data_IF_818336037855
#
_entry.id   IF_818336037855
#
_cell.length_a   1.000
_cell.length_b   1.000
_cell.length_c   1.000
_cell.angle_alpha   90.00
_cell.angle_beta   90.00
_cell.angle_gamma   90.00
#
_symmetry.space_group_name_H-M   'P 1'
#
loop_
_entity.id
_entity.type
_entity.pdbx_description
1 polymer ?
#
# COMPACT_ATOMS: atom_id res chain seq x y z
N UNK A 1 34.31 -14.97 -11.39
CA UNK A 1 33.96 -14.36 -10.12
C UNK A 1 33.38 -12.74 -10.63
N UNK A 2 31.96 -12.84 -10.09
CA UNK A 2 31.31 -11.18 -10.33
C UNK A 2 31.59 -10.48 -9.11
N UNK A 3 32.04 -9.40 -9.37
CA UNK A 3 32.23 -8.37 -8.19
C UNK A 3 31.09 -8.56 -7.21
N UNK A 4 31.36 -8.47 -5.71
CA UNK A 4 29.69 -8.28 -5.04
C UNK A 4 29.67 -6.99 -5.88
N UNK A 5 28.50 -7.18 -6.27
CA UNK A 5 27.48 -5.67 -6.79
C UNK A 5 27.35 -4.92 -5.78
N UNK A 6 27.60 -3.99 -5.79
CA UNK A 6 27.78 -2.45 -4.44
C UNK A 6 26.29 -2.46 -4.66
N UNK A 7 25.55 -2.52 -3.14
CA UNK A 7 24.18 -1.58 -3.28
C UNK A 7 23.97 -0.58 -3.53
N UNK A 8 23.50 0.51 -4.29
CA UNK A 8 23.27 1.63 -4.90
C UNK A 8 22.62 1.87 -3.55
N UNK A 9 23.76 3.48 -3.29
CA UNK A 9 22.98 4.08 -1.97
C UNK A 9 22.30 5.74 -2.75
N UNK A 10 21.22 6.11 -2.02
CA UNK A 10 20.24 6.83 -2.15
C UNK A 10 20.85 7.78 -3.51
N UNK A 11 21.66 8.49 -2.85
CA UNK A 11 22.36 9.42 -3.48
C UNK A 11 23.00 9.25 -5.00
N UNK A 12 23.21 8.26 -5.34
CA UNK A 12 24.24 7.54 -6.26
C UNK A 12 22.77 7.08 -7.07
N UNK A 13 21.60 7.64 -7.23
CA UNK A 13 20.48 6.79 -8.16
C UNK A 13 20.75 7.99 -9.55
N UNK A 14 20.55 7.16 -10.71
CA UNK A 14 20.91 7.83 -12.07
C UNK A 14 19.13 8.12 -12.18
N UNK A 15 18.40 9.20 -12.09
CA UNK A 15 17.40 9.91 -12.07
C UNK A 15 17.00 9.82 -13.68
N UNK A 16 17.97 9.67 -14.76
CA UNK A 16 17.67 9.15 -16.48
C UNK A 16 17.48 7.53 -16.61
N UNK A 17 18.13 7.42 -15.33
CA UNK A 17 18.02 5.33 -15.76
C UNK A 17 17.36 5.31 -14.45
N UNK A 18 16.01 5.88 -14.11
CA UNK A 18 15.24 5.10 -12.91
C UNK A 18 15.07 3.62 -12.93
N UNK A 19 14.54 2.98 -11.85
CA UNK A 19 14.16 1.23 -12.24
C UNK A 19 12.73 1.17 -12.76
N UNK A 20 12.22 2.53 -13.15
CA UNK A 20 10.69 2.08 -13.37
C UNK A 20 10.62 3.66 -14.32
N UNK A 21 9.93 4.08 -15.17
CA UNK A 21 9.17 5.35 -16.00
C UNK A 21 8.62 6.58 -14.71
N UNK A 22 9.54 7.88 -14.58
CA UNK A 22 9.14 8.99 -13.77
C UNK A 22 8.11 9.18 -14.75
N UNK A 23 6.78 9.69 -13.90
CA UNK A 23 5.65 10.87 -14.29
C UNK A 23 6.31 11.94 -14.34
N UNK A 24 5.93 12.88 -14.93
CA UNK A 24 6.09 14.60 -14.80
C UNK A 24 6.18 15.06 -13.36
N UNK A 25 5.15 14.70 -12.42
CA UNK A 25 5.15 14.40 -11.45
C UNK A 25 6.28 14.23 -10.27
N UNK A 26 6.52 13.51 -10.41
CA UNK A 26 7.64 11.96 -10.02
C UNK A 26 8.67 13.28 -9.95
N UNK A 27 9.25 13.80 -11.46
CA UNK A 27 10.76 14.26 -11.29
C UNK A 27 10.10 16.10 -10.49
N UNK A 28 9.07 16.27 -10.79
CA UNK A 28 8.79 17.78 -10.04
C UNK A 28 8.96 17.57 -8.90
N UNK A 29 8.75 16.45 -8.05
CA UNK A 29 9.02 16.02 -6.69
C UNK A 29 10.37 15.88 -6.39
N UNK A 30 11.00 15.20 -7.13
CA UNK A 30 12.51 14.83 -7.10
C UNK A 30 12.82 16.10 -6.97
N UNK A 31 12.47 17.40 -8.15
CA UNK A 31 13.35 18.55 -7.91
C UNK A 31 13.28 19.56 -6.53
N UNK A 32 12.34 19.07 -5.78
CA UNK A 32 12.02 19.49 -4.48
C UNK A 32 12.26 19.15 -3.15
N UNK A 33 12.86 19.93 -2.06
CA UNK A 33 13.32 19.78 -0.33
C UNK A 33 11.93 19.36 -0.05
N UNK A 34 12.49 18.36 0.57
CA UNK A 34 11.03 17.74 2.24
C UNK A 34 11.13 19.10 2.65
N UNK A 35 11.61 20.01 3.30
CA UNK A 35 11.20 21.25 3.60
C UNK A 35 9.77 22.02 3.05
N UNK A 36 10.32 22.26 1.24
CA UNK A 36 9.74 22.49 0.87
C UNK A 36 8.15 21.36 0.62
N UNK A 37 8.32 20.37 0.54
CA UNK A 37 6.87 19.38 0.26
C UNK A 37 5.55 19.95 1.15
N UNK A 38 4.52 20.11 0.65
CA UNK A 38 3.24 20.12 1.39
C UNK A 38 2.97 18.77 1.67
N UNK A 39 2.99 18.35 3.11
CA UNK A 39 2.30 17.30 3.62
C UNK A 39 1.16 16.96 2.87
N UNK A 40 0.74 15.79 2.75
CA UNK A 40 -1.04 16.02 3.12
C UNK A 40 -1.53 15.22 4.15
N UNK A 41 -2.47 16.36 3.85
CA UNK A 41 -3.41 16.54 5.35
C UNK A 41 -4.62 15.46 5.58
N UNK A 42 -5.03 15.06 6.75
CA UNK A 42 -6.40 13.76 6.60
C UNK A 42 -7.71 14.41 6.20
N UNK A 43 -7.53 16.38 5.80
CA UNK A 43 -8.56 16.96 5.02
C UNK A 43 -8.32 16.45 3.12
N UNK A 44 -7.31 16.60 2.92
CA UNK A 44 -6.84 16.39 1.93
C UNK A 44 -7.12 14.61 1.45
N UNK A 45 -6.42 13.96 2.08
CA UNK A 45 -6.73 12.49 2.01
C UNK A 45 -8.39 12.29 1.80
N UNK A 46 -9.27 12.84 2.54
CA UNK A 46 -10.55 12.54 2.42
C UNK A 46 -11.09 13.33 1.22
N UNK A 47 -10.50 14.80 0.72
CA UNK A 47 -10.91 15.11 -0.53
C UNK A 47 -10.27 14.76 -2.11
N UNK A 48 -9.09 13.84 -1.70
CA UNK A 48 -8.79 13.20 -2.57
C UNK A 48 -9.18 11.56 -2.74
N UNK A 49 -9.76 11.18 -2.12
CA UNK A 49 -10.24 9.72 -2.15
C UNK A 49 -11.59 9.77 -2.22
N UNK A 50 -12.66 10.95 -1.84
CA UNK A 50 -13.80 11.15 -2.55
C UNK A 50 -13.80 11.68 -4.34
N UNK A 51 -12.83 12.51 -4.37
CA UNK A 51 -13.07 12.69 -5.92
C UNK A 51 -12.16 11.65 -6.60
N UNK A 52 -11.56 10.99 -6.45
CA UNK A 52 -10.84 9.50 -6.97
C UNK A 52 -9.68 9.87 -7.49
N UNK A 53 -8.81 11.11 -6.97
CA UNK A 53 -7.49 11.65 -7.59
C UNK A 53 -6.25 10.90 -6.82
N UNK A 54 -6.25 10.03 -7.10
CA UNK A 54 -5.39 9.16 -6.22
C UNK A 54 -3.92 9.23 -6.69
N UNK A 55 -3.85 10.09 -8.25
CA UNK A 55 -2.66 10.45 -8.76
C UNK A 55 -1.62 11.35 -8.25
N UNK A 56 -2.55 11.92 -7.18
CA UNK A 56 -2.07 13.17 -6.03
C UNK A 56 -1.33 12.60 -5.03
N UNK A 57 -1.57 11.18 -4.41
CA UNK A 57 -1.01 10.91 -2.99
C UNK A 57 0.52 10.37 -3.91
N UNK A 58 1.33 11.00 -2.79
CA UNK A 58 3.06 11.11 -3.37
C UNK A 58 3.95 10.93 -1.95
N UNK A 59 5.01 10.69 -2.32
CA UNK A 59 5.97 10.33 -1.56
C UNK A 59 6.93 11.63 -0.98
N UNK A 60 7.21 11.89 -0.03
CA UNK A 60 8.60 12.73 0.28
C UNK A 60 9.60 12.50 -1.12
N UNK A 61 9.98 13.74 -1.44
CA UNK A 61 11.13 13.62 -2.05
C UNK A 61 12.44 12.72 -1.70
N UNK A 62 13.00 12.57 -0.26
CA UNK A 62 13.78 11.90 0.10
C UNK A 62 13.28 10.33 -0.05
N UNK A 63 11.95 10.17 0.69
CA UNK A 63 11.45 8.66 0.73
C UNK A 63 11.20 8.42 -1.15
N UNK A 64 11.29 9.20 -1.89
CA UNK A 64 10.61 8.85 -3.24
C UNK A 64 12.20 8.77 -3.83
N UNK A 65 13.89 9.42 -3.33
CA UNK A 65 14.47 8.78 -3.59
C UNK A 65 15.29 7.11 -3.32
N UNK A 66 14.82 7.04 -1.91
CA UNK A 66 15.36 5.74 -1.05
C UNK A 66 14.35 5.02 -1.83
N UNK A 67 12.93 4.87 -2.22
CA UNK A 67 12.16 4.17 -3.12
C UNK A 67 12.83 3.66 -4.20
N UNK A 68 13.77 4.84 -5.06
CA UNK A 68 13.73 3.99 -6.47
C UNK A 68 15.20 3.45 -6.60
N UNK A 69 15.60 3.96 -5.36
CA UNK A 69 17.12 3.04 -4.96
C UNK A 69 16.64 1.77 -4.32
N UNK A 70 16.00 1.71 -3.64
CA UNK A 70 15.50 0.31 -3.18
C UNK A 70 14.77 -0.61 -4.54
N UNK A 71 13.78 0.04 -5.11
CA UNK A 71 13.13 -0.48 -5.71
C UNK A 71 14.38 -1.48 -7.15
N UNK A 72 15.24 -0.38 -7.58
CA UNK A 72 16.49 -0.39 -8.37
C UNK A 72 17.08 -2.02 -8.21
N UNK A 73 17.28 -2.11 -6.23
CA UNK A 73 18.16 -3.31 -5.86
C UNK A 73 17.17 -4.26 -5.87
N UNK A 74 16.22 -4.12 -5.28
CA UNK A 74 14.86 -5.17 -5.28
C UNK A 74 14.83 -5.68 -7.10
N UNK A 75 14.75 -5.27 -7.85
CA UNK A 75 14.30 -5.96 -9.49
C UNK A 75 15.66 -6.82 -9.66
N UNK A 76 17.05 -6.20 -9.67
CA UNK A 76 18.66 -6.84 -9.06
C UNK A 76 18.08 -8.54 -8.70
N UNK A 77 17.69 -8.04 -7.50
CA UNK A 77 18.02 -9.34 -6.60
C UNK A 77 16.43 -10.18 -7.05
N UNK A 78 15.47 -9.93 -6.74
CA UNK A 78 14.52 -10.73 -7.19
C UNK A 78 13.66 -10.66 -8.47
N UNK A 79 13.74 -10.03 -9.26
CA UNK A 79 13.85 -9.91 -10.64
C UNK A 79 12.55 -8.59 -10.70
N UNK A 80 11.46 -8.67 -10.03
CA UNK A 80 10.56 -7.81 -9.60
C UNK A 80 9.85 -7.44 -8.01
N UNK A 81 9.58 -6.13 -7.72
CA UNK A 81 8.51 -5.67 -6.56
C UNK A 81 7.98 -7.08 -6.25
N UNK A 82 6.84 -7.22 -6.94
CA UNK A 82 6.00 -8.66 -6.73
C UNK A 82 7.11 -9.59 -6.07
N UNK A 83 7.92 -10.10 -6.79
CA UNK A 83 8.50 -11.78 -6.28
C UNK A 83 8.90 -11.14 -5.30
N UNK A 84 9.49 -9.84 -4.68
CA UNK A 84 10.02 -9.77 -3.07
C UNK A 84 9.00 -9.59 -2.18
N UNK A 85 7.68 -8.99 -2.35
CA UNK A 85 6.83 -8.83 -1.75
C UNK A 85 6.08 -10.29 -1.65
N UNK A 86 5.73 -10.86 -2.07
CA UNK A 86 5.40 -12.47 -2.14
C UNK A 86 6.19 -13.46 -1.53
N UNK A 87 7.54 -13.21 -1.55
CA UNK A 87 8.86 -13.96 -0.80
C UNK A 87 9.04 -13.81 0.12
N UNK A 88 8.73 -12.05 0.75
CA UNK A 88 9.95 -11.65 1.87
C UNK A 88 8.61 -11.13 2.89
N UNK A 89 7.94 -10.74 1.95
CA UNK A 89 6.33 -9.78 2.87
C UNK A 89 5.66 -10.95 3.47
N UNK A 90 4.94 -11.42 1.97
CA UNK A 90 3.92 -12.12 2.25
C UNK A 90 4.03 -13.62 2.99
N UNK A 91 5.28 -14.27 2.31
CA UNK A 91 5.71 -15.42 2.69
C UNK A 91 4.56 -17.07 2.06
N UNK A 92 4.16 -16.10 0.92
CA UNK A 92 2.60 -16.72 0.31
C UNK A 92 3.29 -17.72 -0.92
N UNK A 93 2.95 -19.50 -1.28
CA UNK A 93 3.15 -20.41 -2.31
C UNK A 93 2.27 -19.91 -3.75
N UNK A 94 2.70 -19.25 -4.37
CA UNK A 94 2.02 -18.84 -5.40
C UNK A 94 1.63 -20.03 -6.15
N UNK A 95 0.46 -20.25 -6.56
CA UNK A 95 -0.12 -20.91 -8.03
C UNK A 95 0.46 -21.39 -9.42
N UNK A 96 0.17 -20.22 -9.81
CA UNK A 96 0.53 -19.55 -10.95
C UNK A 96 1.92 -18.45 -10.75
N UNK A 97 2.38 -17.84 -11.78
CA UNK A 97 3.70 -16.98 -11.69
C UNK A 97 3.21 -15.88 -12.36
N UNK A 98 2.29 -16.04 -13.39
CA UNK A 98 2.00 -14.34 -14.39
C UNK A 98 0.89 -14.69 -15.11
N UNK A 99 -0.44 -13.74 -14.13
CA UNK A 99 0.33 -13.47 -12.53
C UNK A 99 0.09 -14.19 -12.22
N UNK A 100 0.86 -14.28 -10.44
CA UNK A 100 0.81 -14.69 -9.35
C UNK A 100 -0.72 -14.94 -9.23
N UNK A 101 -0.99 -16.11 -8.87
CA UNK A 101 -2.37 -16.56 -7.80
C UNK A 101 -2.10 -17.22 -6.84
N UNK A 102 -3.12 -17.76 -5.60
CA UNK A 102 -3.17 -18.08 -4.60
C UNK A 102 -4.66 -19.24 -4.19
N UNK A 103 -4.03 -20.26 -3.03
CA UNK A 103 -5.10 -20.74 -3.03
C UNK A 103 -5.89 -19.96 -1.78
N UNK A 104 -7.04 -20.31 -1.77
CA UNK A 104 -7.58 -18.88 -0.55
C UNK A 104 -9.05 -19.93 -0.12
N UNK A 105 -9.54 -20.31 1.12
CA UNK A 105 -10.52 -20.94 1.76
C UNK A 105 -11.94 -20.12 1.72
N UNK A 106 -11.70 -18.97 1.50
CA UNK A 106 -13.11 -18.03 1.03
C UNK A 106 -12.77 -17.38 -0.64
N UNK A 107 -14.41 -17.76 -1.43
CA UNK A 107 -14.46 -17.08 -2.54
C UNK A 107 -14.64 -15.07 -2.26
N UNK A 108 -14.98 -14.87 -1.29
CA UNK A 108 -15.32 -13.29 -0.64
C UNK A 108 -13.83 -13.10 -0.12
N UNK A 109 -13.32 -11.86 -1.00
CA UNK A 109 -12.01 -10.92 0.05
C UNK A 109 -12.73 -10.87 1.37
N UNK A 110 -11.63 -10.42 2.26
CA UNK A 110 -11.43 -10.54 3.37
C UNK A 110 -12.45 -11.12 4.84
N UNK A 111 -12.90 -12.17 4.19
CA UNK A 111 -13.50 -12.96 4.64
C UNK A 111 -13.04 -13.91 5.81
N UNK A 112 -11.97 -14.38 5.36
CA UNK A 112 -11.49 -15.56 6.12
C UNK A 112 -9.71 -14.77 6.47
N UNK A 113 -9.85 -14.92 7.68
CA UNK A 113 -8.13 -14.38 8.05
C UNK A 113 -7.33 -14.95 7.77
N UNK A 114 -7.00 -16.21 7.08
CA UNK A 114 -5.84 -17.00 6.28
C UNK A 114 -5.86 -16.79 5.05
N UNK A 115 -6.38 -16.12 4.47
CA UNK A 115 -6.63 -15.35 3.07
C UNK A 115 -6.28 -13.78 3.06
N UNK A 116 -5.73 -13.32 4.04
CA UNK A 116 -4.85 -11.85 3.80
C UNK A 116 -4.36 -11.51 5.21
N UNK A 117 -3.49 -10.70 5.40
CA UNK A 117 -2.50 -9.92 6.22
C UNK A 117 -2.83 -8.48 6.05
N UNK A 118 -2.93 -7.92 7.08
CA UNK A 118 -2.54 -6.31 7.41
C UNK A 118 -1.16 -6.23 7.89
N UNK A 119 -0.31 -5.45 6.64
CA UNK A 119 1.11 -4.81 7.47
C UNK A 119 1.26 -3.14 6.98
N UNK A 120 2.22 -2.78 7.93
CA UNK A 120 2.32 -1.42 7.65
C UNK A 120 3.33 -1.44 5.97
N UNK A 121 3.11 -0.75 5.52
CA UNK A 121 3.16 -0.04 4.21
C UNK A 121 5.06 0.19 4.49
N UNK A 122 5.56 -0.43 4.01
CA UNK A 122 7.18 0.03 3.98
C UNK A 122 7.98 1.43 3.55
N UNK A 123 7.06 1.74 2.48
CA UNK A 123 7.18 2.79 1.59
C UNK A 123 5.69 3.65 1.59
N UNK A 124 5.02 4.30 3.25
CA UNK A 124 4.64 5.46 2.76
C UNK A 124 4.45 6.06 2.12
N UNK A 125 3.55 7.03 1.75
CA UNK A 125 3.17 8.17 1.21
C UNK A 125 3.53 9.67 2.30
N UNK A 126 3.87 11.06 1.54
CA UNK A 126 4.32 12.33 2.20
C UNK A 126 3.46 12.56 3.22
N UNK A 127 2.10 12.24 4.10
CA UNK A 127 1.65 12.20 4.87
C UNK A 127 1.73 13.62 6.14
N UNK A 128 0.95 14.16 6.58
CA UNK A 128 1.18 14.62 7.94
C UNK A 128 1.40 13.84 8.86
N UNK A 129 2.14 14.25 10.13
CA UNK A 129 2.43 13.22 11.69
C UNK A 129 1.27 12.56 12.10
N UNK A 130 1.02 11.75 12.68
CA UNK A 130 -0.38 10.90 13.29
C UNK A 130 -1.09 9.89 12.13
N UNK A 131 -0.60 10.12 10.96
CA UNK A 131 -1.47 8.89 9.74
C UNK A 131 -0.13 8.43 9.30
N UNK A 132 -1.18 6.71 10.03
CA UNK A 132 -0.44 5.30 9.67
C UNK A 132 -1.06 4.57 8.41
N UNK A 133 -0.31 4.64 7.78
CA UNK A 133 -0.43 3.79 6.06
C UNK A 133 0.22 2.07 6.42
N UNK A 134 -1.42 1.41 6.06
CA UNK A 134 -1.00 0.11 5.99
C UNK A 134 -1.90 -0.40 5.10
N UNK A 135 -1.35 -1.59 4.67
CA UNK A 135 -1.82 -2.94 2.88
C UNK A 135 -2.51 -3.97 3.76
N UNK A 136 -4.01 -3.86 3.33
CA UNK A 136 -4.37 -4.98 3.58
C UNK A 136 -4.37 -6.06 1.98
N UNK A 137 -3.88 -7.00 1.88
CA UNK A 137 -2.89 -7.71 0.97
C UNK A 137 -4.37 -9.28 1.23
N UNK A 138 -5.01 -9.61 0.43
CA UNK A 138 -5.40 -10.67 -0.03
C UNK A 138 -4.81 -12.12 -1.70
N UNK A 139 -5.38 -13.31 -0.59
CA UNK A 139 -5.14 -13.91 -1.49
C UNK A 139 -6.31 -14.33 -2.44
N UNK A 140 -7.63 -14.07 -2.21
CA UNK A 140 -8.59 -13.84 -2.96
C UNK A 140 -8.91 -12.84 -3.98
N UNK A 141 -9.02 -12.84 -5.00
CA UNK A 141 -8.72 -11.69 -5.92
C UNK A 141 -10.05 -10.63 -5.55
N UNK A 142 -9.91 -9.35 -5.57
CA UNK A 142 -10.85 -8.25 -5.81
C UNK A 142 -11.40 -7.80 -7.09
N UNK A 143 -12.42 -8.03 -7.19
CA UNK A 143 -13.07 -7.36 -8.15
C UNK A 143 -13.09 -5.67 -8.99
N UNK A 144 -12.64 -5.62 -10.05
CA UNK A 144 -12.36 -4.40 -10.23
C UNK A 144 -13.78 -4.13 -11.75
N UNK A 145 -14.14 -3.00 -12.02
CA UNK A 145 -14.13 -2.41 -13.37
C UNK A 145 -13.50 -2.53 -14.45
N UNK A 146 -14.03 -2.54 -15.59
CA UNK A 146 -13.07 -2.89 -16.90
C UNK A 146 -12.37 -1.38 -17.37
N UNK A 147 -13.36 -0.27 -17.03
CA UNK A 147 -13.56 1.04 -18.05
C UNK A 147 -12.45 1.75 -17.13
N UNK A 148 -12.16 1.69 -15.34
CA UNK A 148 -11.46 2.64 -14.53
C UNK A 148 -10.67 1.87 -13.75
N UNK A 149 -10.40 0.67 -13.65
CA UNK A 149 -10.21 -0.31 -13.04
C UNK A 149 -10.49 -0.29 -11.23
N UNK A 150 -11.42 0.70 -11.75
CA UNK A 150 -11.62 0.72 -9.63
C UNK A 150 -12.36 -0.34 -9.55
N UNK A 151 -12.90 -0.81 -7.67
CA UNK A 151 -13.27 -1.34 -7.73
C UNK A 151 -15.01 -1.44 -7.67
N UNK A 152 -15.55 -2.43 -8.08
CA UNK A 152 -16.78 -2.96 -8.79
C UNK A 152 -17.71 -2.63 -6.94
N UNK A 153 -18.95 -2.20 -7.24
CA UNK A 153 -19.86 -2.18 -6.42
C UNK A 153 -19.74 -2.95 -5.52
N UNK A 154 -20.08 -4.46 -5.84
CA UNK A 154 -19.84 -5.48 -4.75
C UNK A 154 -18.60 -5.33 -4.18
N UNK A 155 -17.57 -5.38 -4.90
CA UNK A 155 -16.09 -5.26 -3.90
C UNK A 155 -16.20 -4.42 -2.73
N UNK A 156 -16.44 -2.84 -3.20
CA UNK A 156 -16.62 -1.92 -2.42
C UNK A 156 -17.31 -1.99 -0.86
N UNK A 157 -18.57 -2.76 -1.09
CA UNK A 157 -19.71 -3.27 -0.26
C UNK A 157 -18.58 -3.99 0.79
N UNK A 158 -18.04 -5.07 0.32
CA UNK A 158 -17.00 -6.19 0.92
C UNK A 158 -15.90 -5.45 1.68
N UNK A 159 -14.58 -4.33 1.10
CA UNK A 159 -14.18 -3.86 1.61
C UNK A 159 -14.98 -2.83 2.59
N UNK A 160 -16.01 -2.20 2.53
CA UNK A 160 -16.37 -1.23 3.42
C UNK A 160 -16.91 -2.07 4.57
N UNK A 161 -17.17 -2.97 4.54
CA UNK A 161 -18.00 -4.29 5.95
C UNK A 161 -16.50 -4.88 6.46
N UNK A 162 -15.39 -5.07 5.56
CA UNK A 162 -14.10 -5.39 6.29
C UNK A 162 -13.73 -4.30 7.18
N UNK A 163 -13.32 -3.05 6.53
CA UNK A 163 -12.96 -1.97 6.95
C UNK A 163 -13.94 -1.24 8.60
N UNK A 164 -15.12 -1.61 8.74
CA UNK A 164 -15.84 -1.36 9.50
C UNK A 164 -15.61 -2.08 10.89
N UNK A 165 -15.93 -3.63 10.83
CA UNK A 165 -15.68 -4.65 11.23
C UNK A 165 -14.18 -4.96 11.68
N UNK A 166 -13.12 -4.49 11.08
CA UNK A 166 -11.80 -5.05 11.52
C UNK A 166 -11.09 -3.76 11.93
N UNK A 167 -11.34 -2.22 11.71
CA UNK A 167 -10.96 -1.04 11.79
C UNK A 167 -11.48 -0.23 12.99
N UNK A 168 -12.69 -0.28 12.31
CA UNK A 168 -13.28 0.65 13.09
C UNK A 168 -13.82 0.15 14.66
N UNK A 169 -14.77 -0.99 14.49
CA UNK A 169 -14.47 -1.50 16.02
C UNK A 169 -13.92 -1.51 16.70
N UNK A 170 -12.43 -1.81 15.87
CA UNK A 170 -11.29 -2.28 17.04
C UNK A 170 -10.87 -0.78 17.74
N UNK A 171 -10.80 -0.25 17.22
CA UNK A 171 -10.67 1.56 17.76
C UNK A 171 -12.09 1.82 18.74
N UNK A 172 -13.57 1.60 18.40
CA UNK A 172 -14.29 1.90 19.10
C UNK A 172 -13.97 1.03 20.56
N UNK A 173 -13.51 -0.50 20.46
CA UNK A 173 -12.86 -0.93 21.45
C UNK A 173 -11.79 -0.68 22.24
N UNK A 174 -10.71 0.05 21.95
CA UNK A 174 -10.01 0.60 22.30
C UNK A 174 -10.29 2.30 23.09
N UNK A 175 -11.72 2.58 23.17
CA UNK A 175 -12.10 3.72 23.79
C UNK A 175 -12.97 4.79 23.16
N UNK A 176 -12.79 4.92 21.58
CA UNK A 176 -13.01 5.76 20.44
C UNK A 176 -14.72 5.96 20.37
N UNK A 177 -14.98 6.96 20.24
CA UNK A 177 -16.62 7.04 19.88
C UNK A 177 -17.31 6.27 18.37
N UNK A 178 -17.76 5.88 18.13
CA UNK A 178 -18.61 4.94 16.82
C UNK A 178 -18.18 6.45 15.43
N UNK A 179 -18.27 7.47 16.10
CA UNK A 179 -17.96 8.41 14.98
C UNK A 179 -16.53 9.07 14.89
N UNK A 180 -15.81 9.34 16.03
CA UNK A 180 -14.72 9.59 15.75
C UNK A 180 -13.79 8.37 15.39
N UNK A 181 -14.25 6.92 15.29
CA UNK A 181 -13.75 5.98 14.73
C UNK A 181 -13.33 6.14 13.72
N UNK A 182 -14.99 5.86 12.65
CA UNK A 182 -15.24 5.98 11.42
C UNK A 182 -14.33 7.34 10.83
N UNK A 183 -14.22 8.37 11.27
CA UNK A 183 -13.93 9.60 10.54
C UNK A 183 -12.07 9.35 10.96
N UNK A 184 -11.83 8.69 11.37
CA UNK A 184 -10.07 8.39 11.51
C UNK A 184 -9.72 7.28 10.95
N UNK A 185 -10.29 6.50 10.14
CA UNK A 185 -10.13 5.58 9.07
C UNK A 185 -10.48 5.58 8.01
N UNK A 186 -9.90 5.75 6.63
CA UNK A 186 -9.62 6.25 5.11
C UNK A 186 -9.33 4.70 4.78
N UNK A 187 -9.82 4.09 3.18
CA UNK A 187 -9.20 3.69 2.51
C UNK A 187 -9.68 3.93 0.88
N UNK A 188 -8.62 3.18 0.23
CA UNK A 188 -8.47 3.26 -1.35
C UNK A 188 -8.17 1.90 -1.64
N UNK A 189 -8.06 1.52 -3.22
CA UNK A 189 -7.50 0.60 -3.86
C UNK A 189 -6.97 1.52 -5.18
N UNK A 190 -5.51 1.35 -4.96
CA UNK A 190 -4.88 1.98 -6.42
C UNK A 190 -5.11 1.45 -8.11
N UNK A 191 -5.29 1.60 -8.54
CA UNK A 191 -5.41 1.88 -9.80
C UNK A 191 -4.33 0.69 -10.15
N UNK A 192 -4.93 -0.17 -11.74
CA UNK A 192 -3.91 -0.68 -12.20
C UNK A 192 -2.60 -0.35 -13.11
N UNK A 193 -2.73 1.11 -13.33
CA UNK A 193 -1.98 1.87 -13.93
C UNK A 193 -1.00 2.74 -12.15
N UNK A 194 -0.93 2.84 -11.39
CA UNK A 194 -0.50 3.18 -10.35
C UNK A 194 0.23 2.27 -9.45
N UNK A 195 -0.13 0.67 -9.52
CA UNK A 195 -0.24 -0.42 -8.53
C UNK A 195 1.52 -0.68 -8.64
N UNK A 196 2.20 -0.64 -8.01
CA UNK A 196 3.85 -1.02 -8.03
C UNK A 196 3.98 -2.83 -7.81
N UNK A 197 2.64 -3.03 -7.31
CA UNK A 197 2.84 -4.47 -7.15
C UNK A 197 1.47 -5.06 -7.81
N UNK A 198 1.66 -5.60 -8.91
CA UNK A 198 0.87 -6.20 -9.98
C UNK A 198 0.82 -7.29 -9.47
N UNK A 199 -0.27 -8.09 -9.76
CA UNK A 199 -1.00 -9.34 -9.65
C UNK A 199 -1.26 -9.74 -8.28
N UNK A 200 -1.02 -8.95 -6.79
CA UNK A 200 -1.06 -9.23 -5.53
C UNK A 200 -2.51 -8.38 -5.57
N UNK A 201 -3.55 -8.39 -4.85
CA UNK A 201 -4.17 -7.81 -4.65
C UNK A 201 -4.41 -7.12 -2.86
N UNK A 202 -4.84 -6.03 -3.18
CA UNK A 202 -4.15 -4.94 -2.04
C UNK A 202 -5.22 -3.88 -1.67
N UNK A 203 -5.47 -3.15 -0.63
CA UNK A 203 -6.12 -2.26 -0.50
C UNK A 203 -5.03 -1.28 0.68
N UNK A 204 -5.20 -0.09 0.46
CA UNK A 204 -4.20 0.77 1.52
C UNK A 204 -5.25 1.00 2.60
N UNK A 205 -4.94 1.54 3.50
CA UNK A 205 -5.74 1.55 4.80
C UNK A 205 -5.38 2.81 5.61
N UNK A 206 -5.46 3.81 5.71
CA UNK A 206 -4.63 5.14 6.77
C UNK A 206 -5.82 5.46 7.32
N UNK A 207 -4.73 5.21 8.76
CA UNK A 207 -5.32 5.82 10.01
C UNK A 207 -5.03 6.79 10.81
N UNK A 208 -5.47 7.47 11.42
CA UNK A 208 -5.06 8.83 11.66
C UNK A 208 -5.06 8.39 13.71
N UNK A 209 -4.11 9.21 14.41
CA UNK A 209 -3.28 8.88 15.21
C UNK A 209 -4.08 7.54 15.84
N UNK A 210 -3.58 6.30 15.36
CA UNK A 210 -3.75 4.38 16.07
C UNK A 210 -3.24 4.90 17.03
N UNK A 211 -3.89 4.09 18.32
CA UNK A 211 -3.08 3.80 19.38
C UNK A 211 -1.71 2.30 18.99
N UNK A 212 -1.02 2.48 19.52
CA UNK A 212 0.26 1.78 19.51
C UNK A 212 -0.15 0.24 19.47
N UNK A 213 -0.33 -0.15 20.73
CA UNK A 213 -1.09 -1.58 20.58
C UNK A 213 -2.59 -2.04 19.82
N UNK A 214 -3.31 -1.15 19.34
CA UNK A 214 -4.30 -1.31 18.23
C UNK A 214 -3.37 -1.66 16.86
N UNK A 215 -2.22 -0.75 16.48
CA UNK A 215 -1.54 -1.63 15.46
C UNK A 215 -0.72 -2.59 15.59
N UNK A 216 -0.21 -2.97 16.38
CA UNK A 216 0.43 -4.62 16.79
C UNK A 216 -0.69 -5.58 16.56
N UNK A 217 -2.05 -5.05 16.66
CA UNK A 217 -3.05 -6.31 17.13
C UNK A 217 -3.32 -6.25 15.38
N UNK A 218 -3.67 -5.14 14.82
CA UNK A 218 -3.95 -5.47 13.39
C UNK A 218 -3.11 -6.09 12.39
N UNK A 219 -1.60 -5.61 12.57
CA UNK A 219 -0.63 -6.38 12.04
C UNK A 219 -0.28 -7.82 12.38
N UNK A 220 -0.88 -8.64 13.56
CA UNK A 220 -0.59 -9.92 13.99
C UNK A 220 -1.19 -10.64 12.57
N UNK A 221 -0.18 -11.67 11.94
CA UNK A 221 -0.54 -12.71 11.71
C UNK A 221 -1.26 -13.55 11.93
N UNK A 222 -2.00 -14.27 10.69
CA UNK A 222 -2.95 -15.16 10.31
C UNK A 222 -2.73 -15.94 9.99
N UNK A 223 -2.06 -15.82 8.01
CA UNK A 223 -2.20 -16.27 6.94
C UNK A 223 -0.72 -17.60 7.10
N UNK A 224 0.02 -17.08 7.89
CA UNK A 224 1.53 -18.47 8.00
C UNK A 224 0.68 -19.80 8.90
#
# INVERSE_FOLDING_TARGET
MGEPSQELSADDIDLNDPPFPLTSIDREILATKDEDYHRTTWEDLKHIIETNTLEQLKRLPSDLRRYLTWSHNIKRTYGSITNYVIQQRLHWKPLTTTPPTFSHHSPIPFSDPRDYVVLLNDWPYGFEPGITHLLVWSRTPIATDRERGDVTETSRKVIEEFVERYFVDELMSAGQSQQAAKDSVLWFKNWVSLQSVRGVDHVHILVRDAPEAVLEKWTKRHDL
#
